data_IF_929342092782
#
_entry.id   IF_929342092782
#
_cell.length_a   1.000
_cell.length_b   1.000
_cell.length_c   1.000
_cell.angle_alpha   90.00
_cell.angle_beta   90.00
_cell.angle_gamma   90.00
#
_symmetry.space_group_name_H-M   'P 1'
#
loop_
_entity.id
_entity.type
_entity.pdbx_description
1 polymer ?
#
# COMPACT_ATOMS: atom_id res chain seq x y z
N UNK A 1 10.77 -19.72 15.35
CA UNK A 1 9.28 -20.78 14.51
C UNK A 1 9.94 -21.03 12.55
N UNK A 2 9.60 -21.86 12.60
CA UNK A 2 10.15 -22.69 11.25
C UNK A 2 8.89 -22.72 10.34
N UNK A 3 8.46 -22.11 9.50
CA UNK A 3 7.55 -21.94 8.42
C UNK A 3 7.74 -23.14 7.21
N UNK A 4 6.90 -24.18 7.27
CA UNK A 4 7.26 -24.74 6.28
C UNK A 4 7.81 -24.19 4.54
N UNK A 5 8.05 -24.84 4.06
CA UNK A 5 8.07 -24.33 2.29
C UNK A 5 7.73 -25.39 1.95
N UNK A 6 6.32 -24.86 1.20
CA UNK A 6 6.02 -25.21 -0.05
C UNK A 6 6.48 -24.28 -1.10
N UNK A 7 6.08 -25.03 -2.60
CA UNK A 7 6.44 -24.88 -3.24
C UNK A 7 5.71 -23.05 -3.78
N UNK A 8 4.64 -22.97 -3.64
CA UNK A 8 3.64 -21.45 -3.33
C UNK A 8 3.83 -20.95 -2.42
N UNK A 9 4.75 -21.52 -1.52
CA UNK A 9 5.20 -20.34 -0.42
C UNK A 9 6.13 -19.60 -0.44
N UNK A 10 7.78 -20.60 -1.74
CA UNK A 10 8.30 -20.28 -2.00
C UNK A 10 8.83 -19.51 -3.28
N UNK A 11 7.71 -19.75 -3.60
CA UNK A 11 7.34 -18.75 -5.23
C UNK A 11 6.91 -16.50 -4.59
N UNK A 12 5.99 -17.22 -3.79
CA UNK A 12 5.42 -15.94 -2.82
C UNK A 12 6.87 -14.69 -2.15
N UNK A 13 7.31 -16.06 -1.91
CA UNK A 13 8.67 -15.28 -1.08
C UNK A 13 9.96 -14.52 -1.87
N UNK A 14 9.77 -15.38 -2.92
CA UNK A 14 10.79 -14.39 -4.04
C UNK A 14 9.92 -13.38 -4.70
N UNK A 15 8.65 -13.25 -5.21
CA UNK A 15 7.98 -11.88 -5.34
C UNK A 15 7.99 -10.78 -4.47
N UNK A 16 8.24 -11.58 -2.83
CA UNK A 16 8.36 -10.39 -1.74
C UNK A 16 9.74 -9.77 -1.60
N UNK A 17 10.59 -10.16 -2.14
CA UNK A 17 11.80 -9.71 -2.31
C UNK A 17 12.32 -8.97 -3.91
N UNK A 18 11.47 -9.41 -4.33
CA UNK A 18 11.37 -8.56 -6.05
C UNK A 18 10.92 -7.53 -5.44
N UNK A 19 9.56 -7.32 -4.91
CA UNK A 19 8.65 -6.01 -4.36
C UNK A 19 9.45 -5.29 -3.07
N UNK A 20 10.03 -5.55 -1.94
CA UNK A 20 10.63 -5.05 -1.70
C UNK A 20 11.96 -4.85 -1.73
N UNK A 21 12.45 -5.38 -2.39
CA UNK A 21 13.96 -5.03 -2.56
C UNK A 21 15.02 -6.07 -1.55
N UNK A 22 14.49 -6.51 -1.13
CA UNK A 22 15.30 -7.58 0.15
C UNK A 22 15.62 -8.75 -0.68
N UNK A 23 17.34 -8.91 -0.27
CA UNK A 23 18.07 -10.40 -0.20
C UNK A 23 17.58 -11.31 0.34
N UNK A 24 17.30 -10.98 1.68
CA UNK A 24 16.55 -12.17 2.92
C UNK A 24 15.03 -12.30 2.90
N UNK A 25 14.97 -13.38 2.42
CA UNK A 25 13.51 -13.89 2.53
C UNK A 25 13.07 -13.46 3.92
N UNK A 26 13.74 -13.82 5.12
CA UNK A 26 13.26 -13.24 6.25
C UNK A 26 13.23 -11.29 6.43
N UNK A 27 14.02 -10.82 5.59
CA UNK A 27 13.67 -9.55 5.99
C UNK A 27 12.19 -8.89 5.36
N UNK A 28 12.11 -9.57 3.74
CA UNK A 28 11.05 -9.21 2.69
C UNK A 28 10.03 -9.43 3.66
N UNK A 29 9.76 -10.79 4.79
CA UNK A 29 8.96 -11.02 5.64
C UNK A 29 8.25 -10.15 6.62
N UNK A 30 9.38 -9.35 6.79
CA UNK A 30 9.15 -8.53 7.96
C UNK A 30 9.02 -7.26 7.54
N UNK A 31 9.74 -6.85 6.31
CA UNK A 31 8.95 -5.59 5.76
C UNK A 31 7.54 -5.63 5.04
N UNK A 32 6.95 -6.90 4.53
CA UNK A 32 6.02 -7.17 4.35
C UNK A 32 4.78 -7.38 5.25
N UNK A 33 5.12 -7.67 6.42
CA UNK A 33 4.08 -7.82 7.93
C UNK A 33 4.13 -5.95 8.79
N UNK A 34 5.07 -5.60 8.43
CA UNK A 34 5.31 -4.09 8.57
C UNK A 34 3.78 -3.15 7.82
N UNK A 35 4.16 -3.54 7.08
CA UNK A 35 3.34 -2.61 5.86
C UNK A 35 1.85 -3.42 6.11
N UNK A 36 1.61 -4.88 6.07
CA UNK A 36 0.14 -4.75 6.52
C UNK A 36 0.02 -4.16 7.85
N UNK A 37 0.58 -4.56 8.83
CA UNK A 37 0.34 -3.61 9.82
C UNK A 37 0.14 -2.08 9.96
N UNK A 38 0.70 -1.66 9.44
CA UNK A 38 0.53 -0.08 9.11
C UNK A 38 -0.81 0.55 8.11
N UNK A 39 -0.81 -0.19 7.21
CA UNK A 39 -2.03 -0.21 6.39
C UNK A 39 -3.41 -0.80 6.64
N UNK A 40 -3.08 -1.69 7.44
CA UNK A 40 -4.59 -2.31 8.28
C UNK A 40 -4.96 -1.62 9.45
N UNK A 41 -4.04 -1.56 10.38
CA UNK A 41 -4.12 -1.27 11.77
C UNK A 41 -5.12 -2.59 12.43
N UNK A 42 -5.47 -1.68 13.78
CA UNK A 42 -6.54 -2.80 14.40
C UNK A 42 -5.61 -3.71 15.33
N UNK A 43 -4.81 -3.14 15.36
CA UNK A 43 -3.51 -3.43 16.30
C UNK A 43 -3.34 -2.37 18.04
N UNK A 44 -3.16 -3.22 18.81
CA UNK A 44 -2.33 -2.69 19.75
C UNK A 44 -1.64 -1.39 19.69
N UNK A 45 -0.72 -1.75 18.62
CA UNK A 45 0.97 -0.93 17.99
C UNK A 45 0.13 0.31 16.91
N UNK A 46 -0.66 -0.15 16.44
CA UNK A 46 -1.52 0.77 15.30
C UNK A 46 -2.97 0.69 15.24
N UNK A 47 -3.84 1.51 15.99
CA UNK A 47 -5.06 1.74 16.46
C UNK A 47 -6.14 1.80 15.43
N UNK A 48 -5.15 2.46 14.31
CA UNK A 48 -5.97 2.87 13.12
C UNK A 48 -4.65 3.11 11.99
N UNK A 49 -5.02 2.30 10.50
CA UNK A 49 -4.43 2.06 9.73
C UNK A 49 -4.44 2.84 8.62
N UNK A 50 -3.67 3.13 7.81
CA UNK A 50 -3.26 4.21 6.99
C UNK A 50 -4.91 3.80 5.58
N UNK A 51 -5.38 2.71 5.68
CA UNK A 51 -6.63 2.70 4.75
C UNK A 51 -7.96 2.95 5.58
N UNK A 52 -7.75 3.25 6.58
CA UNK A 52 -9.23 3.50 7.20
C UNK A 52 -9.13 4.84 7.16
N UNK A 53 -7.73 5.45 7.40
CA UNK A 53 -7.56 7.26 7.31
C UNK A 53 -8.12 7.76 5.86
N UNK A 54 -7.66 7.41 5.01
CA UNK A 54 -7.79 7.44 3.41
C UNK A 54 -9.35 7.25 3.49
N UNK A 55 -10.10 6.46 3.38
CA UNK A 55 -11.68 6.05 3.64
C UNK A 55 -12.54 7.52 4.06
N UNK A 56 -11.70 7.77 5.61
CA UNK A 56 -12.18 8.36 6.05
C UNK A 56 -12.09 10.02 4.95
N UNK A 57 -10.76 10.19 4.55
CA UNK A 57 -10.55 11.52 4.19
C UNK A 57 -11.63 11.71 2.51
N UNK A 58 -11.77 10.85 2.03
CA UNK A 58 -12.46 10.40 0.91
C UNK A 58 -13.54 10.63 0.86
N UNK A 59 -13.88 10.29 2.26
CA UNK A 59 -15.59 10.56 2.47
C UNK A 59 -16.34 11.98 3.30
N UNK A 60 -15.32 12.62 4.08
CA UNK A 60 -14.93 14.14 4.13
C UNK A 60 -15.10 14.78 2.97
N UNK A 61 -13.96 14.74 1.82
CA UNK A 61 -13.92 15.64 1.13
C UNK A 61 -14.59 15.57 0.41
N UNK A 62 -15.04 14.28 -0.09
CA UNK A 62 -15.95 14.02 -1.56
C UNK A 62 -14.38 13.38 -2.54
N UNK A 63 -13.58 13.75 -2.92
CA UNK A 63 -12.41 13.50 -4.07
C UNK A 63 -11.33 13.59 -2.91
N UNK A 64 -10.08 12.95 -3.24
CA UNK A 64 -8.82 12.84 -2.68
C UNK A 64 -7.91 12.96 -4.34
N UNK A 65 -7.02 13.91 -4.43
CA UNK A 65 -5.59 13.93 -5.35
C UNK A 65 -4.99 12.85 -4.93
N UNK A 66 -3.82 12.25 -6.37
CA UNK A 66 -2.56 11.35 -6.19
C UNK A 66 -2.11 12.07 -5.05
N UNK A 67 -1.44 13.36 -4.82
CA UNK A 67 -0.38 13.47 -3.89
C UNK A 67 -1.24 13.53 -2.54
N UNK A 68 -2.61 13.35 -2.45
CA UNK A 68 -3.05 13.24 -0.60
C UNK A 68 -3.47 12.05 -0.49
N UNK A 69 -3.62 11.39 -1.52
CA UNK A 69 -3.22 9.45 -1.73
C UNK A 69 -2.00 9.09 -0.76
N UNK A 70 -0.71 10.26 -1.45
CA UNK A 70 0.33 9.35 -1.52
C UNK A 70 0.82 9.71 0.37
N UNK A 71 0.47 10.87 0.23
CA UNK A 71 0.64 11.29 1.90
C UNK A 71 0.07 10.89 2.69
N UNK A 72 -1.33 10.80 3.05
CA UNK A 72 -2.10 9.54 3.65
C UNK A 72 -1.06 7.96 3.45
N UNK A 73 -1.03 7.65 2.57
CA UNK A 73 -0.35 6.20 2.67
C UNK A 73 1.12 5.98 3.01
N UNK A 74 1.65 7.35 2.97
CA UNK A 74 3.59 7.84 3.81
C UNK A 74 4.22 6.79 2.75
N UNK A 75 3.87 7.12 1.06
CA UNK A 75 4.15 6.15 0.40
C UNK A 75 4.86 7.48 -0.64
N UNK A 76 6.27 7.15 -0.76
CA UNK A 76 6.88 8.85 -1.35
C UNK A 76 6.26 9.20 -3.32
N UNK A 77 5.66 8.56 -3.87
CA UNK A 77 5.09 8.75 -4.52
C UNK A 77 4.51 7.30 -4.91
N UNK A 78 2.90 7.59 -5.69
CA UNK A 78 2.21 6.12 -6.23
C UNK A 78 2.45 6.79 -7.86
N UNK A 79 2.80 5.40 -8.68
CA UNK A 79 3.32 5.52 -9.69
C UNK A 79 1.83 5.55 -10.84
N UNK A 80 1.27 6.88 -10.65
CA UNK A 80 -0.13 6.91 -11.30
C UNK A 80 -0.07 7.99 -12.37
N UNK A 81 -0.17 7.78 -13.52
CA UNK A 81 -0.39 8.30 -15.22
C UNK A 81 -1.74 8.68 -14.70
N UNK A 82 -2.43 10.48 -14.57
CA UNK A 82 -3.63 10.36 -15.03
C UNK A 82 -3.75 11.19 -16.52
N UNK A 83 -4.86 11.14 -17.28
CA UNK A 83 -5.46 11.76 -18.38
C UNK A 83 -6.46 12.67 -17.99
N UNK A 84 -6.28 13.63 -18.41
CA UNK A 84 -7.38 14.56 -17.96
C UNK A 84 -8.02 14.96 -19.35
N UNK A 85 -9.61 14.50 -19.99
CA UNK A 85 -10.09 14.89 -21.14
C UNK A 85 -11.20 15.94 -20.69
N UNK A 86 -10.96 17.10 -21.22
CA UNK A 86 -11.88 17.99 -20.93
C UNK A 86 -12.46 18.59 -22.40
N UNK A 87 -13.85 18.42 -22.71
CA UNK A 87 -14.77 18.66 -23.58
C UNK A 87 -15.81 19.78 -23.32
N UNK A 88 -15.77 21.48 -23.90
CA UNK A 88 -16.71 22.08 -23.73
C UNK A 88 -17.42 22.03 -25.46
N UNK A 89 -18.74 21.63 -24.86
CA UNK A 89 -19.66 22.16 -25.66
C UNK A 89 -19.57 23.38 -26.94
N UNK A 90 -19.33 23.38 -28.34
CA UNK A 90 -19.03 24.48 -29.32
C UNK A 90 -20.30 25.00 -28.69
N UNK A 91 -21.02 26.27 -28.60
CA UNK A 91 -22.22 27.34 -29.03
C UNK A 91 -22.25 27.05 -30.18
#
# INVERSE_FOLDING_TARGET
MRIEKTDTRARKWEFLKEATGEDATSKALDCAADYYLRMWGDTTAVPKGKLAELMTAAQNRGSLTPEEIAEILDTDELPVRCEVSVSVGRQ
#
